data_IF_605219877406
#
_entry.id   IF_605219877406
#
_cell.length_a   1.000
_cell.length_b   1.000
_cell.length_c   1.000
_cell.angle_alpha   90.00
_cell.angle_beta   90.00
_cell.angle_gamma   90.00
#
_symmetry.space_group_name_H-M   'P 1'
#
loop_
_entity.id
_entity.type
_entity.pdbx_description
1 polymer ?
#
# COMPACT_ATOMS: atom_id res chain seq x y z
N UNK A 1 59.18 10.96 -25.36
CA UNK A 1 58.46 10.16 -25.30
C UNK A 1 57.44 9.70 -24.18
N UNK A 2 56.09 9.65 -23.69
CA UNK A 2 55.32 9.37 -22.82
C UNK A 2 54.14 10.87 -22.37
N UNK A 3 53.40 10.85 -23.45
CA UNK A 3 51.57 11.56 -22.77
C UNK A 3 50.72 10.28 -22.09
N UNK A 4 50.40 10.13 -21.29
CA UNK A 4 49.03 10.30 -20.73
C UNK A 4 48.33 10.97 -19.28
N UNK A 5 47.46 11.60 -20.11
CA UNK A 5 46.45 12.19 -19.68
C UNK A 5 45.24 10.95 -19.18
N UNK A 6 45.00 11.66 -17.26
CA UNK A 6 44.09 10.90 -16.49
C UNK A 6 42.66 11.37 -16.74
N UNK A 7 41.36 11.16 -16.86
CA UNK A 7 40.48 11.74 -16.94
C UNK A 7 39.77 12.10 -15.59
N UNK A 8 39.45 12.91 -15.83
CA UNK A 8 37.82 13.22 -14.77
C UNK A 8 37.31 11.79 -14.28
N UNK A 9 36.70 11.28 -13.23
CA UNK A 9 35.80 9.90 -12.85
C UNK A 9 34.43 10.81 -12.58
N UNK A 10 33.69 11.11 -13.31
CA UNK A 10 32.52 11.22 -13.27
C UNK A 10 32.04 10.21 -12.52
N UNK A 11 31.05 10.42 -10.83
CA UNK A 11 30.34 9.28 -10.89
C UNK A 11 29.24 9.35 -11.85
N UNK A 12 28.94 7.89 -12.81
CA UNK A 12 28.11 7.90 -13.40
C UNK A 12 26.87 7.03 -12.72
N UNK A 13 26.11 7.86 -11.82
CA UNK A 13 25.16 7.16 -10.77
C UNK A 13 23.92 6.60 -11.84
N UNK A 14 24.04 5.09 -12.30
CA UNK A 14 23.09 4.48 -13.13
C UNK A 14 21.96 4.62 -11.77
N UNK A 15 20.77 5.37 -12.13
CA UNK A 15 19.21 5.10 -11.71
C UNK A 15 18.89 3.88 -12.48
N UNK A 16 19.66 2.66 -11.63
CA UNK A 16 18.74 1.28 -11.98
C UNK A 16 17.37 1.65 -12.63
N UNK A 17 16.31 1.21 -13.31
CA UNK A 17 15.30 1.11 -13.82
C UNK A 17 15.18 -0.02 -12.75
N UNK A 18 13.89 1.04 -11.99
CA UNK A 18 13.20 -0.21 -10.96
C UNK A 18 12.44 -1.39 -12.33
N UNK A 19 12.61 -2.26 -12.30
CA UNK A 19 11.93 -2.95 -13.09
C UNK A 19 10.68 -3.22 -13.21
N UNK A 20 9.65 -2.91 -14.11
CA UNK A 20 8.55 -2.97 -13.83
C UNK A 20 8.21 -4.14 -13.58
N UNK A 21 8.22 -4.81 -12.00
CA UNK A 21 7.03 -5.61 -11.58
C UNK A 21 6.11 -6.13 -12.20
N UNK A 22 5.76 -7.56 -12.35
CA UNK A 22 4.40 -8.13 -13.15
C UNK A 22 3.24 -7.68 -12.53
N UNK A 23 2.41 -7.88 -12.93
CA UNK A 23 0.75 -7.80 -12.18
C UNK A 23 1.02 -8.56 -11.15
N UNK A 24 0.73 -8.22 -9.92
CA UNK A 24 1.18 -8.98 -8.54
C UNK A 24 -0.53 -9.86 -8.76
N UNK A 25 -0.24 -11.20 -8.32
CA UNK A 25 -1.59 -11.74 -8.25
C UNK A 25 -2.59 -11.38 -7.07
N UNK A 26 -3.14 -11.22 -6.77
CA UNK A 26 -4.68 -10.82 -5.62
C UNK A 26 -4.62 -12.19 -5.45
N UNK A 27 -4.58 -12.67 -4.35
CA UNK A 27 -4.43 -13.84 -3.93
C UNK A 27 -5.25 -14.19 -2.47
N UNK A 28 -5.88 -14.57 -2.31
CA UNK A 28 -6.47 -14.43 -0.89
C UNK A 28 -5.27 -15.15 0.30
N UNK A 29 -4.71 -16.20 0.02
CA UNK A 29 -3.58 -16.83 0.58
C UNK A 29 -2.72 -15.51 1.01
N UNK A 30 -1.71 -14.68 0.63
CA UNK A 30 -1.29 -13.52 0.48
C UNK A 30 -1.81 -12.33 1.17
N UNK A 31 -2.71 -11.91 0.96
CA UNK A 31 -3.77 -10.49 1.24
C UNK A 31 -4.97 -11.23 1.92
N UNK A 32 -5.09 -12.13 2.10
CA UNK A 32 -6.53 -12.14 2.75
C UNK A 32 -7.52 -11.61 2.38
N UNK A 33 -8.35 -10.89 3.21
CA UNK A 33 -9.78 -10.40 2.64
C UNK A 33 -9.35 -9.06 2.53
N UNK A 34 -8.01 -8.79 2.32
CA UNK A 34 -7.79 -7.26 1.80
C UNK A 34 -8.59 -6.51 0.70
N UNK A 35 -8.23 -7.24 -0.44
CA UNK A 35 -8.57 -6.67 -1.93
C UNK A 35 -10.71 -6.60 -1.72
N UNK A 36 -11.24 -7.83 -1.02
CA UNK A 36 -12.43 -8.33 -1.53
C UNK A 36 -13.01 -7.36 -0.29
N UNK A 37 -12.61 -6.41 1.05
CA UNK A 37 -12.85 -6.31 1.67
C UNK A 37 -12.81 -4.28 1.23
N UNK A 38 -11.54 -3.91 0.83
CA UNK A 38 -10.88 -2.76 1.57
C UNK A 38 -10.65 -2.45 -0.35
N UNK A 39 -10.50 -3.12 -1.20
CA UNK A 39 -10.00 -3.25 -2.29
C UNK A 39 -10.83 -1.43 -3.51
N UNK A 40 -10.65 -1.63 -4.22
CA UNK A 40 -11.02 -0.32 -5.58
C UNK A 40 -12.22 -0.20 -5.55
N UNK A 41 -12.76 -1.77 -6.25
CA UNK A 41 -14.23 -2.07 -6.37
C UNK A 41 -15.00 -1.72 -5.44
N UNK A 42 -14.79 -1.98 -4.02
CA UNK A 42 -15.68 -2.21 -2.77
C UNK A 42 -16.22 -0.42 -2.51
N UNK A 43 -16.17 0.59 -3.52
CA UNK A 43 -16.79 1.95 -2.82
C UNK A 43 -18.47 1.61 -2.62
N UNK A 44 -19.43 1.63 -2.91
CA UNK A 44 -20.47 1.30 -2.75
C UNK A 44 -20.55 0.30 -1.27
N UNK A 45 -20.50 -0.28 -1.24
CA UNK A 45 -20.18 -1.22 0.04
C UNK A 45 -19.71 -0.76 1.19
N UNK A 46 -18.74 -0.21 1.11
CA UNK A 46 -17.75 0.62 2.18
C UNK A 46 -18.77 2.19 2.32
N UNK A 47 -18.95 3.06 1.29
CA UNK A 47 -20.02 3.56 1.73
C UNK A 47 -21.22 3.50 2.44
N UNK A 48 -22.03 2.27 2.32
CA UNK A 48 -23.18 1.73 3.18
C UNK A 48 -22.65 1.03 4.24
N UNK A 49 -21.39 0.32 4.54
CA UNK A 49 -20.46 0.50 5.67
C UNK A 49 -20.46 1.21 6.24
N UNK A 50 -19.76 2.26 6.35
CA UNK A 50 -19.60 3.83 6.85
C UNK A 50 -21.15 4.65 7.55
N UNK A 51 -22.02 4.47 6.72
CA UNK A 51 -23.19 5.09 7.11
C UNK A 51 -24.22 3.76 8.33
N UNK A 52 -23.50 2.79 7.70
CA UNK A 52 -24.71 2.02 8.63
C UNK A 52 -24.25 1.57 10.22
N UNK A 53 -23.18 1.56 10.00
CA UNK A 53 -22.02 1.11 11.55
C UNK A 53 -22.03 2.29 12.36
N UNK A 54 -21.70 3.97 11.28
CA UNK A 54 -21.27 4.80 11.95
C UNK A 54 -20.01 4.53 11.98
N UNK A 55 -19.07 4.01 11.77
CA UNK A 55 -17.61 3.83 11.69
C UNK A 55 -17.14 4.30 10.12
N UNK A 56 -16.00 5.05 10.38
CA UNK A 56 -14.63 5.05 9.00
C UNK A 56 -14.87 4.14 8.40
N UNK A 57 -14.40 4.17 7.33
CA UNK A 57 -13.83 2.73 6.57
C UNK A 57 -12.40 3.36 5.66
N UNK A 58 -11.24 2.09 5.31
CA UNK A 58 -10.56 2.60 4.81
C UNK A 58 -10.96 1.79 3.12
N UNK A 59 -10.26 2.53 2.33
CA UNK A 59 -10.47 1.87 0.96
C UNK A 59 -8.84 1.85 0.27
N UNK A 60 -8.62 1.37 -0.62
CA UNK A 60 -7.63 1.52 -1.32
C UNK A 60 -8.30 1.88 -2.72
N UNK A 61 -7.62 2.57 -3.62
CA UNK A 61 -8.14 3.24 -4.94
C UNK A 61 -7.44 2.67 -5.84
N UNK A 62 -6.45 1.63 -5.59
CA UNK A 62 -5.47 0.91 -6.41
C UNK A 62 -4.82 -0.06 -6.16
N UNK A 63 -5.42 -1.43 -6.45
CA UNK A 63 -5.08 -3.10 -5.31
C UNK A 63 -3.74 -2.83 -5.87
N UNK A 64 -3.28 -2.34 -7.07
CA UNK A 64 -2.09 -3.09 -7.62
C UNK A 64 -0.58 -2.41 -6.34
N UNK A 65 -0.49 -1.15 -6.51
CA UNK A 65 -0.02 -0.29 -5.49
C UNK A 65 -0.19 -0.21 -4.36
N UNK A 66 -1.10 -1.34 -3.75
CA UNK A 66 -1.80 -1.26 -2.40
C UNK A 66 -1.03 -3.06 -1.88
N UNK A 67 -0.77 -3.81 -2.94
CA UNK A 67 -0.59 -4.90 -3.07
C UNK A 67 1.16 -4.73 -2.60
N UNK A 68 1.54 -4.36 -3.79
CA UNK A 68 2.86 -3.75 -3.88
C UNK A 68 3.31 -3.23 -2.18
N UNK A 69 2.73 -2.33 -1.84
CA UNK A 69 3.06 -1.78 -0.61
C UNK A 69 2.67 -2.78 0.74
N UNK A 70 1.80 -3.88 0.57
CA UNK A 70 1.86 -4.39 1.74
C UNK A 70 3.24 -5.70 1.71
N UNK A 71 3.34 -6.35 0.54
CA UNK A 71 4.05 -6.99 0.17
C UNK A 71 5.51 -6.31 0.93
N UNK A 72 5.98 -5.21 0.61
CA UNK A 72 7.25 -4.53 0.78
C UNK A 72 7.15 -4.29 2.17
N UNK A 73 6.07 -4.40 2.69
CA UNK A 73 5.88 -3.96 4.71
C UNK A 73 5.59 -5.11 5.08
N UNK A 74 5.37 -6.22 4.74
CA UNK A 74 4.54 -7.69 5.72
C UNK A 74 5.58 -7.90 6.95
N UNK A 75 7.03 -8.11 6.89
CA UNK A 75 7.71 -8.13 7.70
C UNK A 75 7.95 -7.56 8.68
N UNK A 76 7.35 -6.10 8.53
CA UNK A 76 7.64 -5.81 10.05
C UNK A 76 5.99 -5.77 10.86
N UNK A 77 5.06 -6.93 10.50
CA UNK A 77 4.06 -7.50 11.48
C UNK A 77 4.75 -8.81 12.02
N UNK A 78 6.08 -8.76 12.23
CA UNK A 78 6.38 -9.95 13.35
C UNK A 78 5.65 -10.07 14.50
N UNK A 79 5.83 -8.85 15.19
CA UNK A 79 5.25 -8.50 16.55
C UNK A 79 3.64 -8.18 16.32
N UNK A 80 3.13 -8.49 15.37
CA UNK A 80 1.56 -8.19 15.30
C UNK A 80 1.27 -6.82 14.32
N UNK A 81 -0.03 -6.50 14.90
CA UNK A 81 -0.49 -5.96 13.88
C UNK A 81 -0.03 -4.20 14.01
N UNK A 82 0.30 -3.60 12.68
CA UNK A 82 1.18 -2.33 12.63
C UNK A 82 0.25 -1.10 11.68
N UNK A 83 0.56 -0.41 12.05
CA UNK A 83 0.54 1.35 11.40
C UNK A 83 1.29 1.56 10.59
N UNK A 84 1.39 1.32 9.11
CA UNK A 84 2.47 2.29 8.46
C UNK A 84 2.23 3.88 7.72
N UNK A 85 2.91 4.42 8.06
CA UNK A 85 2.60 5.59 7.07
C UNK A 85 3.09 5.46 5.65
N UNK A 86 1.71 6.28 4.47
CA UNK A 86 1.87 5.96 3.50
C UNK A 86 2.31 7.54 3.14
N UNK A 87 3.03 7.56 1.62
CA UNK A 87 3.35 8.82 0.99
C UNK A 87 2.01 10.21 0.43
N UNK A 88 2.55 11.35 0.70
CA UNK A 88 1.47 11.86 0.07
C UNK A 88 1.12 11.36 -1.13
N UNK A 89 -0.28 11.45 -1.46
CA UNK A 89 -0.99 11.15 -2.98
C UNK A 89 -1.12 9.55 -2.74
N UNK A 90 -0.54 8.67 -2.23
CA UNK A 90 -0.93 7.25 -2.09
C UNK A 90 -2.38 6.94 -2.56
N UNK A 91 -3.12 6.07 -3.61
CA UNK A 91 -3.93 5.94 -4.28
C UNK A 91 -4.97 5.02 -2.74
N UNK A 92 -5.37 5.71 -1.82
CA UNK A 92 -6.22 5.03 -0.51
C UNK A 92 -6.93 6.33 0.18
N UNK A 93 -8.22 6.61 0.81
CA UNK A 93 -8.98 7.53 1.01
C UNK A 93 -9.34 6.70 2.85
N UNK A 94 -10.08 7.53 3.09
CA UNK A 94 -10.84 6.93 4.04
C UNK A 94 -12.49 7.66 3.80
N UNK A 95 -13.62 6.67 3.83
CA UNK A 95 -14.56 7.14 3.66
C UNK A 95 -15.50 7.58 4.71
N UNK A 96 -16.09 8.43 5.56
CA UNK A 96 -16.56 8.82 6.72
C UNK A 96 -18.25 8.53 7.01
N UNK A 97 -18.38 8.56 7.95
CA UNK A 97 -20.39 7.89 7.73
C UNK A 97 -21.22 9.07 7.44
N UNK A 98 -20.76 10.44 7.10
CA UNK A 98 -21.42 11.27 6.50
C UNK A 98 -21.37 10.64 4.57
N UNK A 99 -20.87 10.25 4.15
CA UNK A 99 -20.72 9.91 2.80
C UNK A 99 -19.42 10.83 2.62
N UNK A 100 -18.63 11.56 3.42
CA UNK A 100 -17.30 12.26 2.32
C UNK A 100 -16.33 11.47 2.75
N UNK A 101 -15.22 12.13 2.25
CA UNK A 101 -13.93 11.61 1.88
C UNK A 101 -13.26 11.78 2.65
N UNK A 102 -11.77 11.48 3.12
CA UNK A 102 -10.47 11.95 3.77
C UNK A 102 -9.62 11.33 3.11
N UNK A 103 -7.85 12.35 2.71
CA UNK A 103 -7.47 11.11 2.48
C UNK A 103 -6.85 10.25 3.86
N UNK A 104 -6.25 9.12 3.42
CA UNK A 104 -5.35 7.90 4.23
C UNK A 104 -4.09 8.59 4.74
N UNK A 105 -3.72 8.37 5.92
CA UNK A 105 -2.37 8.58 6.22
C UNK A 105 -1.55 7.31 6.61
N UNK A 106 -2.29 6.60 6.83
CA UNK A 106 -1.35 5.03 6.63
C UNK A 106 -2.24 3.80 6.39
N UNK A 107 -2.03 2.67 6.12
CA UNK A 107 -2.52 1.25 6.27
C UNK A 107 -1.88 0.66 7.49
N UNK A 108 -2.76 0.03 8.05
CA UNK A 108 -3.13 -1.09 8.80
C UNK A 108 -2.67 -2.30 8.10
N UNK A 109 -1.44 -3.12 8.68
CA UNK A 109 -1.29 -4.35 8.07
C UNK A 109 -1.91 -5.14 8.87
N UNK A 110 -2.38 -6.25 9.51
CA UNK A 110 -2.58 -7.25 10.03
C UNK A 110 -2.09 -8.62 9.67
N UNK A 111 -1.04 -9.29 10.44
CA UNK A 111 -0.48 -10.47 9.68
C UNK A 111 -1.33 -11.37 9.61
N UNK A 112 -0.78 -12.73 8.92
CA UNK A 112 -1.48 -13.90 8.83
C UNK A 112 -0.18 -14.84 8.85
N UNK A 113 0.18 -15.95 9.35
CA UNK A 113 1.00 -16.95 9.00
C UNK A 113 1.72 -17.21 7.39
N UNK A 114 1.55 -16.41 6.27
CA UNK A 114 2.02 -16.17 4.96
C UNK A 114 1.71 -15.08 4.31
N UNK A 115 1.20 -14.06 5.11
CA UNK A 115 0.80 -12.71 4.48
C UNK A 115 0.08 -12.10 5.56
N UNK A 116 -0.90 -11.41 5.09
CA UNK A 116 -1.90 -10.43 5.88
C UNK A 116 -3.01 -11.62 6.02
N UNK A 117 -3.54 -11.39 7.23
CA UNK A 117 -5.53 -11.24 7.30
C UNK A 117 -6.25 -10.84 6.53
N UNK A 118 -5.70 -9.38 6.83
CA UNK A 118 -6.14 -8.08 6.13
C UNK A 118 -5.42 -6.58 6.74
N UNK A 119 -5.42 -5.89 5.21
CA UNK A 119 -4.33 -5.03 5.60
C UNK A 119 -5.44 -3.35 5.16
N UNK A 120 -5.80 -2.54 5.45
CA UNK A 120 -6.95 -1.55 5.38
C UNK A 120 -6.34 -0.08 5.78
N UNK A 121 -6.43 1.10 4.51
CA UNK A 121 -5.84 2.29 4.94
C UNK A 121 -6.85 2.84 6.37
N UNK A 122 -6.06 3.65 7.58
CA UNK A 122 -6.53 4.68 8.17
C UNK A 122 -6.16 5.91 8.55
N UNK A 123 -6.46 6.64 9.37
CA UNK A 123 -6.10 7.55 10.11
C UNK A 123 -5.91 7.10 11.67
N UNK A 124 -4.25 7.45 12.13
CA UNK A 124 -4.71 6.38 13.68
C UNK A 124 -4.80 7.62 14.21
#
# INVERSE_FOLDING_TARGET
MGFYQLGKVGLVIFKTPIAAKGVIQLTKKTFGHTFTTHGDNMTNFLLNRAKGSGMVQGQFLNNQKAAQFILDNVSKTLNGAVNIPIPKGFPARIIMPDGTFKAATHIRLVPSGSGVKTAYPLIP
#
